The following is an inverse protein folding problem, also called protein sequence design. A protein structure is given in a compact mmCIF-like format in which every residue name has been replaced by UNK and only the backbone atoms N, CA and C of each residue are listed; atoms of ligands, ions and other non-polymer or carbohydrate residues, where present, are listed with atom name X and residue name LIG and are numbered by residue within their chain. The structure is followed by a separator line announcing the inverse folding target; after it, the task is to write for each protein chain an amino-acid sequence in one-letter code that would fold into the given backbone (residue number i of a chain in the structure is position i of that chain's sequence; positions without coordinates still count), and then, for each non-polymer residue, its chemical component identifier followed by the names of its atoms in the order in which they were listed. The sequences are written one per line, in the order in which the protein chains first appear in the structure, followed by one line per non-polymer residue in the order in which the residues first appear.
data_IF_057415684044
#
_entry.id   IF_057415684044
#
_cell.length_a   1.000
_cell.length_b   1.000
_cell.length_c   1.000
_cell.angle_alpha   90.00
_cell.angle_beta   90.00
_cell.angle_gamma   90.00
#
_symmetry.space_group_name_H-M   'P 1'
#
loop_
_entity.id
_entity.type
_entity.pdbx_description
1 polymer ?
#
# COMPACT_ATOMS: atom_id res chain seq x y z
N UNK A 1 46.79 -15.27 -5.27
CA UNK A 1 47.04 -15.23 -6.60
C UNK A 1 46.56 -13.94 -7.23
N UNK A 2 46.68 -12.84 -7.63
CA UNK A 2 45.87 -11.88 -7.60
C UNK A 2 45.91 -11.70 -9.59
N UNK A 3 44.86 -10.87 -10.13
CA UNK A 3 45.37 -10.04 -11.48
C UNK A 3 44.29 -8.98 -10.89
N UNK A 4 45.18 -7.66 -11.36
CA UNK A 4 45.28 -6.20 -10.85
C UNK A 4 45.50 -6.12 -12.91
N UNK A 5 44.77 -5.19 -12.82
CA UNK A 5 45.28 -4.47 -14.42
C UNK A 5 44.19 -3.00 -14.32
N UNK A 6 44.68 -1.74 -14.02
CA UNK A 6 44.17 -0.56 -14.71
C UNK A 6 44.42 0.17 -15.87
N UNK A 7 43.72 0.56 -16.40
CA UNK A 7 44.10 1.57 -17.63
C UNK A 7 43.72 2.80 -18.02
N UNK A 8 44.32 4.03 -17.69
CA UNK A 8 44.37 5.15 -17.99
C UNK A 8 44.84 5.77 -19.19
N UNK A 9 44.37 6.50 -19.88
CA UNK A 9 44.40 7.28 -20.87
C UNK A 9 43.63 7.92 -22.20
N UNK A 10 43.32 9.26 -22.31
CA UNK A 10 43.85 10.30 -22.40
C UNK A 10 43.54 11.37 -24.03
N UNK A 11 43.67 12.14 -23.51
CA UNK A 11 43.60 13.58 -25.16
C UNK A 11 42.47 13.63 -25.53
N UNK A 12 42.31 15.04 -26.34
CA UNK A 12 42.75 16.33 -26.49
C UNK A 12 42.04 17.48 -26.80
N UNK A 13 42.06 18.50 -26.58
CA UNK A 13 41.43 19.90 -26.81
C UNK A 13 41.90 20.12 -28.41
N UNK A 14 41.05 20.72 -28.79
CA UNK A 14 41.10 21.71 -29.92
C UNK A 14 40.62 23.37 -30.08
N UNK A 15 41.32 24.12 -30.05
CA UNK A 15 41.01 25.97 -30.26
C UNK A 15 41.18 26.01 -32.02
N UNK A 16 39.70 26.58 -32.13
CA UNK A 16 40.49 27.96 -32.98
C UNK A 16 39.05 29.12 -32.73
N UNK A 17 39.34 30.02 -32.62
CA UNK A 17 39.75 31.60 -33.11
C UNK A 17 38.87 32.08 -34.40
N UNK A 18 38.39 33.43 -33.61
CA UNK A 18 38.70 34.72 -34.82
C UNK A 18 37.44 34.89 -35.16
N UNK A 19 36.81 36.48 -33.85
CA UNK A 19 36.83 37.84 -35.09
C UNK A 19 36.43 38.87 -34.12
N UNK A 20 37.37 39.58 -34.10
CA UNK A 20 37.07 41.48 -33.34
C UNK A 20 35.99 42.12 -34.13
N UNK A 21 35.31 42.59 -33.48
CA UNK A 21 35.55 44.12 -33.44
C UNK A 21 34.54 45.29 -32.13
N UNK A 22 35.90 46.55 -32.07
CA UNK A 22 35.42 47.13 -31.08
C UNK A 22 34.28 48.11 -31.67
N UNK A 23 33.60 48.62 -31.12
CA UNK A 23 32.67 49.78 -31.21
C UNK A 23 32.10 50.61 -30.29
N UNK A 24 32.88 51.79 -29.57
CA UNK A 24 31.82 52.25 -28.55
C UNK A 24 30.33 52.95 -29.17
N UNK A 25 29.58 53.26 -28.63
CA UNK A 25 28.61 53.74 -28.93
C UNK A 25 27.57 54.02 -27.37
N UNK A 26 27.79 55.12 -26.84
CA UNK A 26 26.51 55.23 -25.89
C UNK A 26 25.51 56.01 -26.31
N UNK A 27 24.61 54.63 -25.47
CA UNK A 27 23.08 55.27 -25.75
C UNK A 27 22.33 55.34 -24.45
N UNK A 28 21.65 56.40 -24.33
CA UNK A 28 20.91 56.28 -22.56
C UNK A 28 19.30 56.15 -22.95
N UNK A 29 18.87 54.95 -21.90
CA UNK A 29 17.40 55.43 -21.16
C UNK A 29 16.07 54.98 -22.15
N UNK A 30 15.58 53.68 -22.32
CA UNK A 30 14.04 53.70 -21.94
C UNK A 30 14.21 52.07 -22.17
N UNK A 31 14.05 51.47 -20.51
CA UNK A 31 13.62 50.12 -20.47
C UNK A 31 12.78 49.98 -19.40
N UNK A 32 11.38 49.86 -18.46
CA UNK A 32 11.39 49.58 -17.52
C UNK A 32 10.88 48.79 -17.31
N UNK A 33 12.10 48.42 -16.58
CA UNK A 33 12.25 46.70 -15.37
C UNK A 33 11.02 46.85 -14.50
N UNK A 34 9.76 45.85 -15.22
CA UNK A 34 8.73 45.29 -14.71
C UNK A 34 8.90 43.74 -14.07
N UNK A 35 10.19 43.91 -13.08
CA UNK A 35 9.79 42.62 -12.39
C UNK A 35 9.09 42.84 -11.32
N UNK A 36 7.57 42.24 -11.28
CA UNK A 36 6.73 42.13 -10.12
C UNK A 36 7.51 41.21 -9.14
N UNK A 37 7.38 41.94 -7.91
CA UNK A 37 7.72 40.96 -6.56
C UNK A 37 7.05 39.71 -6.40
N UNK A 38 7.63 38.77 -6.69
CA UNK A 38 7.11 37.52 -6.34
C UNK A 38 6.20 37.65 -4.52
N UNK A 39 5.04 37.59 -4.78
CA UNK A 39 4.13 37.67 -3.38
C UNK A 39 4.64 36.24 -2.65
N UNK A 40 5.47 36.81 -1.71
CA UNK A 40 5.39 36.01 -0.67
C UNK A 40 4.04 35.55 -0.27
N UNK A 41 3.25 34.41 -0.03
CA UNK A 41 2.13 34.41 0.10
C UNK A 41 2.81 33.39 1.51
N UNK A 42 2.19 35.29 2.77
CA UNK A 42 2.43 35.25 4.05
C UNK A 42 1.10 34.40 4.62
N UNK A 43 1.34 32.70 4.66
CA UNK A 43 0.59 31.96 4.95
C UNK A 43 0.17 32.46 6.57
N UNK A 44 -1.00 32.61 6.81
CA UNK A 44 -1.61 33.12 7.49
C UNK A 44 -2.21 31.78 8.57
N UNK A 45 -0.92 31.41 9.46
CA UNK A 45 -1.32 30.73 10.62
C UNK A 45 -2.08 30.55 11.32
N UNK A 46 -2.88 31.97 11.26
CA UNK A 46 -3.60 32.34 12.76
C UNK A 46 -5.02 31.59 12.03
N UNK A 47 -5.10 30.76 10.63
CA UNK A 47 -6.83 30.37 10.60
C UNK A 47 -7.13 29.31 11.62
N UNK A 48 -8.16 29.06 11.87
CA UNK A 48 -8.26 28.02 13.14
C UNK A 48 -8.38 26.67 12.93
N UNK A 49 -8.31 26.38 11.69
CA UNK A 49 -8.26 25.17 10.77
C UNK A 49 -7.07 24.27 10.75
N UNK A 50 -6.46 25.42 9.99
CA UNK A 50 -4.77 25.61 9.84
C UNK A 50 -4.07 24.61 11.41
N UNK A 51 -4.34 26.09 12.63
CA UNK A 51 -4.02 25.26 14.25
C UNK A 51 -4.47 24.20 14.24
N UNK A 52 -5.72 23.72 13.92
CA UNK A 52 -5.99 22.03 14.37
C UNK A 52 -5.30 20.73 14.07
N UNK A 53 -5.09 21.14 12.66
CA UNK A 53 -4.40 20.09 11.89
C UNK A 53 -3.00 20.42 11.95
N UNK A 54 -2.32 20.91 12.02
CA UNK A 54 -1.13 21.66 12.60
C UNK A 54 -0.73 20.88 14.06
N UNK A 55 -1.79 21.12 15.16
CA UNK A 55 -1.50 20.75 16.49
C UNK A 55 -1.83 19.05 16.22
N UNK A 56 -2.64 18.21 15.56
CA UNK A 56 -2.62 17.02 15.35
C UNK A 56 -1.16 16.11 14.86
N UNK A 57 -0.82 17.37 13.52
CA UNK A 57 0.40 16.48 13.23
C UNK A 57 1.51 16.35 14.17
N UNK A 58 1.82 17.47 15.01
CA UNK A 58 2.92 18.00 16.46
C UNK A 58 2.84 16.62 17.56
N UNK A 59 1.49 16.41 17.59
CA UNK A 59 1.26 15.44 18.91
C UNK A 59 1.43 14.15 18.56
N UNK A 60 1.24 13.72 17.10
CA UNK A 60 1.55 12.69 16.09
C UNK A 60 3.14 12.41 16.38
N UNK A 61 3.35 13.14 15.87
CA UNK A 61 5.15 13.27 15.89
C UNK A 61 5.73 13.10 17.21
N UNK A 62 5.21 14.00 18.03
CA UNK A 62 5.61 13.91 19.53
C UNK A 62 5.70 12.46 20.40
N UNK A 63 4.08 11.93 19.50
CA UNK A 63 4.38 10.53 20.19
C UNK A 63 4.67 8.81 18.87
N UNK A 64 5.22 9.51 18.47
CA UNK A 64 5.84 8.06 17.10
C UNK A 64 6.88 7.60 17.56
N UNK A 65 6.62 6.51 18.02
CA UNK A 65 8.06 5.19 18.17
C UNK A 65 8.24 4.67 17.11
N UNK A 66 9.65 5.05 16.18
CA UNK A 66 9.79 4.23 14.92
C UNK A 66 9.51 2.46 15.25
N UNK A 67 9.02 1.87 14.04
CA UNK A 67 8.55 0.37 14.66
C UNK A 67 10.76 -0.21 14.35
N UNK A 68 10.82 -0.98 14.96
CA UNK A 68 12.29 -1.73 14.72
C UNK A 68 12.73 -3.02 14.08
N UNK A 69 13.57 -2.35 12.68
CA UNK A 69 13.79 -3.76 11.78
C UNK A 69 14.10 -4.62 11.81
N UNK A 70 15.15 -4.69 13.12
CA UNK A 70 15.97 -5.84 13.64
C UNK A 70 14.81 -7.08 14.20
N UNK A 71 15.27 -8.16 13.72
CA UNK A 71 14.73 -9.46 13.64
C UNK A 71 13.17 -9.66 13.14
N UNK A 72 13.27 -8.44 12.44
CA UNK A 72 11.95 -8.52 11.88
C UNK A 72 10.17 -8.23 12.67
N UNK A 73 10.93 -7.13 13.87
CA UNK A 73 10.13 -7.15 14.63
C UNK A 73 8.65 -5.99 14.45
N UNK A 74 9.18 -4.87 13.16
CA UNK A 74 8.08 -4.10 12.92
C UNK A 74 6.61 -4.49 13.11
N UNK A 75 6.46 -5.23 12.42
CA UNK A 75 4.75 -6.12 12.51
C UNK A 75 4.61 -6.90 13.70
N UNK A 76 5.27 -7.49 14.34
CA UNK A 76 5.28 -8.66 15.09
C UNK A 76 3.79 -8.60 16.25
N UNK A 77 3.34 -7.11 16.89
CA UNK A 77 2.42 -7.03 17.59
C UNK A 77 1.37 -7.26 16.79
N UNK A 78 1.01 -7.28 15.97
CA UNK A 78 -0.03 -7.80 14.77
C UNK A 78 -0.51 -8.89 15.13
N UNK A 79 1.17 -10.04 14.57
CA UNK A 79 0.84 -11.76 14.75
C UNK A 79 0.54 -11.64 16.01
N UNK A 80 0.86 -11.21 17.39
CA UNK A 80 0.53 -11.35 18.51
C UNK A 80 -0.45 -11.12 18.82
N UNK A 81 -0.94 -10.21 18.20
CA UNK A 81 -2.64 -10.17 18.47
C UNK A 81 -3.09 -10.54 18.11
N UNK A 82 -3.49 -11.67 16.85
CA UNK A 82 -4.15 -12.24 15.98
C UNK A 82 -3.75 -13.46 16.47
N UNK A 83 -3.10 -14.06 16.77
CA UNK A 83 -2.70 -15.18 17.73
C UNK A 83 -3.68 -15.67 19.06
N UNK A 84 -3.44 -14.65 19.94
CA UNK A 84 -3.72 -14.13 21.11
C UNK A 84 -4.83 -15.38 21.30
N UNK A 85 -6.41 -15.35 20.62
CA UNK A 85 -7.14 -16.13 21.12
C UNK A 85 -7.54 -17.21 21.28
N UNK A 86 -5.97 -18.11 20.39
CA UNK A 86 -6.23 -19.75 20.24
C UNK A 86 -4.66 -19.55 21.51
N UNK A 87 -4.38 -18.98 22.19
CA UNK A 87 -3.26 -19.34 23.10
C UNK A 87 -3.18 -20.75 24.19
N UNK A 88 -4.78 -20.67 24.37
CA UNK A 88 -5.06 -22.39 24.70
C UNK A 88 -4.74 -23.46 24.19
N UNK A 89 -4.15 -23.06 22.23
CA UNK A 89 -4.42 -24.43 21.45
C UNK A 89 -5.06 -23.88 20.72
N UNK A 90 -4.89 -24.85 19.15
CA UNK A 90 -6.05 -25.66 18.15
C UNK A 90 -5.38 -26.50 18.41
N UNK A 91 -7.36 -26.99 18.35
CA UNK A 91 -8.00 -29.00 18.67
C UNK A 91 -8.27 -28.93 16.94
N UNK A 92 -7.83 -30.26 16.33
CA UNK A 92 -8.64 -31.01 14.90
C UNK A 92 -10.05 -30.61 14.74
N UNK A 93 -10.49 -30.25 15.83
CA UNK A 93 -12.39 -29.77 15.91
C UNK A 93 -12.13 -28.40 15.46
N UNK A 94 -11.37 -27.78 15.75
CA UNK A 94 -11.70 -26.52 15.70
C UNK A 94 -11.07 -26.48 14.11
N UNK A 95 -10.09 -26.96 13.39
CA UNK A 95 -9.95 -27.04 11.93
C UNK A 95 -10.47 -27.49 11.25
N UNK A 96 -11.23 -28.75 11.25
CA UNK A 96 -12.60 -29.05 10.91
C UNK A 96 -13.59 -27.98 10.83
N UNK A 97 -14.13 -27.87 12.00
CA UNK A 97 -15.24 -26.17 11.53
C UNK A 97 -14.64 -25.26 10.66
N UNK A 98 -13.36 -25.01 10.84
CA UNK A 98 -13.24 -23.57 10.06
C UNK A 98 -12.73 -24.01 8.49
N UNK A 99 -13.28 -26.00 7.98
CA UNK A 99 -13.02 -25.83 6.74
C UNK A 99 -13.74 -25.32 5.76
N UNK A 100 -14.97 -24.94 5.99
CA UNK A 100 -15.62 -24.16 4.93
C UNK A 100 -15.39 -22.70 4.54
N UNK A 101 -14.66 -22.20 5.58
CA UNK A 101 -14.22 -20.94 5.61
C UNK A 101 -13.20 -20.58 4.53
N UNK A 102 -12.40 -21.20 4.04
CA UNK A 102 -11.17 -21.12 3.12
C UNK A 102 -10.60 -22.31 2.39
N UNK A 103 -9.45 -22.13 2.33
CA UNK A 103 -8.58 -23.71 1.70
C UNK A 103 -8.03 -24.11 2.17
N UNK A 104 -8.16 -25.58 2.83
CA UNK A 104 -7.68 -26.53 3.54
C UNK A 104 -5.96 -26.88 3.00
N UNK A 105 -5.19 -26.27 3.57
CA UNK A 105 -3.77 -26.76 3.47
C UNK A 105 -3.12 -28.09 4.86
N UNK A 106 -2.13 -28.79 4.07
CA UNK A 106 -1.90 -29.38 5.35
C UNK A 106 -0.01 -29.70 5.22
N UNK A 107 0.72 -29.43 6.01
CA UNK A 107 1.92 -29.62 6.31
C UNK A 107 2.13 -30.82 7.15
N UNK A 108 2.77 -32.12 6.35
CA UNK A 108 3.35 -33.29 7.01
C UNK A 108 4.56 -33.73 6.68
N UNK A 109 5.91 -34.24 7.07
CA UNK A 109 6.43 -34.69 7.16
C UNK A 109 7.61 -33.18 6.09
N UNK A 110 7.41 -32.07 6.17
CA UNK A 110 8.35 -30.87 5.38
C UNK A 110 7.63 -30.60 4.06
N UNK A 111 6.28 -31.48 3.71
CA UNK A 111 5.77 -31.36 2.05
C UNK A 111 4.10 -30.24 2.73
N UNK A 112 3.78 -30.16 1.22
CA UNK A 112 2.81 -29.21 1.26
C UNK A 112 1.93 -29.82 0.59
N UNK A 113 0.44 -29.87 1.09
CA UNK A 113 -0.67 -30.21 0.31
C UNK A 113 -1.56 -29.39 0.40
N UNK A 114 -2.70 -29.41 -0.22
CA UNK A 114 -3.82 -28.67 -0.07
C UNK A 114 -4.98 -29.46 -1.22
N UNK A 115 -5.90 -28.93 -0.52
CA UNK A 115 -7.36 -29.62 -0.91
C UNK A 115 -7.55 -29.08 -2.73
N UNK A 116 -7.67 -30.03 -3.49
CA UNK A 116 -7.98 -30.02 -5.26
C UNK A 116 -8.50 -28.86 -5.52
N UNK A 117 -9.70 -28.77 -4.83
CA UNK A 117 -10.37 -27.61 -4.86
C UNK A 117 -10.10 -25.58 -4.73
N UNK A 118 -9.26 -25.06 -5.55
CA UNK A 118 -8.86 -23.99 -4.73
C UNK A 118 -9.60 -22.77 -5.73
N UNK A 119 -10.34 -22.19 -4.73
CA UNK A 119 -12.14 -20.94 -5.70
C UNK A 119 -10.80 -20.50 -6.34
N UNK A 120 -9.54 -19.37 -6.06
CA UNK A 120 -9.05 -18.46 -6.80
C UNK A 120 -7.38 -19.20 -6.92
N UNK A 121 -7.30 -19.74 -8.08
CA UNK A 121 -6.20 -20.72 -8.51
C UNK A 121 -4.81 -19.65 -8.19
N UNK A 122 -4.89 -18.59 -8.87
CA UNK A 122 -3.57 -17.67 -8.63
C UNK A 122 -3.22 -16.80 -7.07
N UNK A 123 -4.63 -17.08 -6.60
CA UNK A 123 -4.39 -16.49 -5.13
C UNK A 123 -3.28 -17.52 -4.36
N UNK A 124 -3.74 -19.06 -4.92
CA UNK A 124 -3.14 -19.81 -3.63
C UNK A 124 -2.30 -20.10 -3.94
N UNK A 125 -1.51 -20.23 -5.49
CA UNK A 125 -0.19 -19.87 -6.22
C UNK A 125 0.40 -18.58 -5.28
N UNK A 126 0.16 -17.55 -5.21
CA UNK A 126 0.95 -16.47 -4.11
C UNK A 126 1.30 -16.77 -2.88
N UNK A 127 -0.07 -17.44 -2.40
CA UNK A 127 0.06 -17.88 -0.74
C UNK A 127 1.58 -18.80 -0.79
N UNK A 128 0.88 -20.32 -1.98
CA UNK A 128 2.26 -21.24 -1.78
C UNK A 128 3.61 -20.68 -2.24
N UNK A 129 4.31 -19.73 -2.68
CA UNK A 129 5.65 -19.38 -3.30
C UNK A 129 5.81 -18.59 -1.50
N UNK A 130 5.06 -18.32 -0.76
CA UNK A 130 5.56 -17.56 0.70
C UNK A 130 5.76 -18.98 1.34
N UNK A 131 4.81 -19.94 1.54
CA UNK A 131 5.17 -21.09 2.79
C UNK A 131 5.78 -21.99 2.19
N UNK A 132 6.57 -22.62 0.58
CA UNK A 132 7.43 -23.41 0.02
C UNK A 132 8.93 -23.38 1.10
N UNK A 133 9.27 -22.03 0.86
CA UNK A 133 10.26 -21.83 1.71
C UNK A 133 10.62 -22.11 3.06
N UNK A 134 9.73 -22.19 3.40
CA UNK A 134 9.57 -22.50 4.77
C UNK A 134 9.55 -23.65 5.67
N UNK A 135 9.37 -25.11 4.35
CA UNK A 135 8.90 -26.03 4.67
C UNK A 135 9.82 -26.97 5.25
N UNK A 136 11.11 -26.92 5.10
CA UNK A 136 12.15 -27.49 5.97
C UNK A 136 12.39 -27.22 7.48
N UNK A 137 11.39 -26.27 8.11
CA UNK A 137 11.37 -25.49 9.38
C UNK A 137 10.56 -25.54 10.12
N UNK A 138 9.03 -25.82 9.46
CA UNK A 138 7.78 -26.04 9.82
C UNK A 138 7.06 -27.74 10.92
N UNK A 139 6.91 -27.67 11.77
CA UNK A 139 6.33 -28.36 12.59
C UNK A 139 4.91 -28.92 11.46
N UNK A 140 4.74 -30.29 11.73
CA UNK A 140 3.17 -30.85 11.31
C UNK A 140 1.77 -29.52 11.63
N UNK A 141 1.38 -29.16 10.52
CA UNK A 141 0.03 -28.74 10.75
C UNK A 141 -1.10 -28.35 9.75
N UNK A 142 -2.35 -28.53 10.24
CA UNK A 142 -3.02 -28.07 9.47
C UNK A 142 -3.54 -26.38 9.25
N UNK A 143 -3.46 -26.03 8.03
CA UNK A 143 -3.96 -24.48 7.86
C UNK A 143 -5.40 -24.12 7.29
N UNK A 144 -6.48 -23.91 7.49
CA UNK A 144 -7.29 -22.91 6.57
C UNK A 144 -6.98 -21.75 6.18
N UNK A 145 -7.10 -21.17 4.93
CA UNK A 145 -6.71 -19.86 4.29
C UNK A 145 -7.74 -19.54 3.30
N UNK A 146 -7.97 -18.44 3.74
CA UNK A 146 -9.40 -17.39 2.87
C UNK A 146 -8.51 -16.95 2.00
N UNK A 147 -8.73 -17.49 0.31
CA UNK A 147 -8.34 -16.59 -0.51
C UNK A 147 -9.41 -15.90 -0.79
N UNK A 148 -10.90 -15.51 -0.54
CA UNK A 148 -11.71 -14.96 -0.73
C UNK A 148 -11.08 -13.35 -0.85
N UNK A 149 -11.89 -12.38 -0.84
CA UNK A 149 -11.47 -10.43 -0.41
C UNK A 149 -12.22 -10.15 1.03
N UNK A 150 -12.80 -10.95 2.03
CA UNK A 150 -13.70 -10.76 2.74
C UNK A 150 -13.43 -11.69 3.73
N UNK A 151 -13.49 -11.12 5.42
CA UNK A 151 -12.81 -12.08 6.54
C UNK A 151 -14.10 -12.97 7.13
N UNK A 152 -13.62 -14.15 7.26
CA UNK A 152 -15.23 -15.13 7.72
C UNK A 152 -15.71 -15.12 9.32
N UNK A 153 -14.67 -15.03 10.20
CA UNK A 153 -14.67 -15.28 11.67
C UNK A 153 -15.18 -13.90 12.34
N UNK A 154 -16.41 -13.69 12.01
CA UNK A 154 -17.09 -12.29 13.06
C UNK A 154 -17.08 -13.12 14.41
N UNK A 155 -17.00 -12.00 15.30
CA UNK A 155 -16.41 -11.97 16.54
C UNK A 155 -17.90 -11.91 17.47
N UNK A 156 -19.05 -10.98 16.84
CA UNK A 156 -19.75 -10.92 17.09
C UNK A 156 -21.30 -11.80 16.78
N UNK A 157 -21.21 -13.24 15.68
CA UNK A 157 -22.16 -13.91 15.65
C UNK A 157 -21.72 -15.40 15.78
N UNK A 158 -20.42 -15.90 16.14
CA UNK A 158 -19.61 -17.15 16.62
C UNK A 158 -18.76 -16.91 17.72
N UNK A 159 -19.77 -17.38 19.08
CA UNK A 159 -18.77 -17.75 20.14
C UNK A 159 -17.85 -18.41 19.91
N UNK A 160 -17.38 -19.30 18.85
CA UNK A 160 -16.27 -20.29 18.93
C UNK A 160 -15.56 -19.26 17.97
N UNK A 161 -14.10 -19.44 18.53
CA UNK A 161 -12.54 -18.97 17.91
C UNK A 161 -12.29 -20.14 17.07
N UNK A 162 -12.37 -19.65 15.33
CA UNK A 162 -11.82 -20.69 14.88
C UNK A 162 -10.46 -19.97 13.69
N UNK A 163 -9.34 -20.95 13.28
CA UNK A 163 -8.23 -20.08 13.28
C UNK A 163 -8.03 -20.36 11.63
N UNK A 164 -8.88 -19.42 11.22
CA UNK A 164 -8.79 -19.19 9.64
C UNK A 164 -8.24 -17.65 9.35
N UNK A 165 -6.89 -18.08 8.35
CA UNK A 165 -6.16 -16.76 8.07
C UNK A 165 -6.83 -15.99 7.03
N UNK A 166 -6.89 -14.92 6.80
CA UNK A 166 -7.23 -13.30 5.66
C UNK A 166 -6.23 -12.86 5.89
N UNK A 167 -6.63 -12.32 4.68
CA UNK A 167 -5.51 -10.92 4.00
C UNK A 167 -5.95 -9.81 4.74
N UNK A 168 -7.27 -9.40 4.84
CA UNK A 168 -7.50 -8.05 5.47
C UNK A 168 -8.47 -8.54 6.55
N UNK A 169 -8.70 -7.73 7.77
CA UNK A 169 -9.94 -7.91 8.48
C UNK A 169 -9.87 -6.26 8.94
N UNK A 170 -11.38 -6.27 10.14
CA UNK A 170 -11.58 -5.20 11.00
C UNK A 170 -11.26 -5.95 12.37
N UNK A 171 -11.58 -4.67 13.35
CA UNK A 171 -11.91 -5.44 14.77
C UNK A 171 -12.85 -6.30 14.93
N UNK A 172 -14.04 -6.12 14.18
CA UNK A 172 -14.96 -7.27 14.26
C UNK A 172 -14.77 -9.00 13.76
N UNK A 173 -13.52 -9.38 13.44
CA UNK A 173 -13.19 -10.44 12.85
C UNK A 173 -11.90 -11.41 14.01
N UNK A 174 -12.19 -11.91 14.09
CA UNK A 174 -10.96 -13.12 14.51
C UNK A 174 -9.87 -13.54 13.51
N UNK A 175 -10.08 -13.49 12.20
CA UNK A 175 -9.11 -13.93 10.99
C UNK A 175 -7.94 -13.43 11.36
N UNK A 176 -7.03 -14.56 11.23
CA UNK A 176 -5.45 -14.34 11.59
C UNK A 176 -4.72 -13.89 10.36
N UNK A 177 -4.45 -12.76 10.39
CA UNK A 177 -4.01 -11.61 9.26
C UNK A 177 -2.61 -12.05 8.28
N UNK A 178 -2.68 -12.73 7.38
CA UNK A 178 -1.74 -13.09 6.59
C UNK A 178 -0.92 -11.93 5.40
N UNK A 179 0.56 -11.52 4.98
CA UNK A 179 1.05 -10.99 3.89
C UNK A 179 -0.13 -11.58 2.61
N UNK A 180 -1.01 -10.66 1.74
CA UNK A 180 -1.97 -10.86 0.69
C UNK A 180 -1.03 -11.91 0.00
N UNK A 181 -1.63 -12.77 -0.94
CA UNK A 181 -1.09 -13.38 -2.43
C UNK A 181 -0.63 -12.36 -3.36
N UNK A 182 -1.19 -11.33 -3.29
CA UNK A 182 -0.55 -10.09 -4.46
C UNK A 182 0.53 -9.11 -4.07
N UNK A 183 1.60 -9.79 -2.98
CA UNK A 183 2.41 -9.63 -3.03
C UNK A 183 3.43 -10.41 -4.11
N UNK A 184 3.28 -11.85 -4.62
CA UNK A 184 4.08 -12.53 -5.32
C UNK A 184 2.98 -12.26 -7.09
N UNK A 185 1.45 -12.54 -6.59
CA UNK A 185 0.77 -13.04 -7.57
C UNK A 185 -0.70 -13.20 -7.34
N UNK A 186 -1.66 -13.44 -8.29
CA UNK A 186 -3.30 -13.40 -7.72
C UNK A 186 -3.84 -12.10 -7.25
N UNK A 187 -3.09 -11.05 -7.44
CA UNK A 187 -3.89 -9.48 -7.29
C UNK A 187 -5.36 -9.26 -8.62
N UNK A 188 -5.70 -8.38 -8.35
CA UNK A 188 -6.96 -8.27 -9.34
C UNK A 188 -6.25 -8.05 -11.17
N UNK A 189 -7.25 -8.67 -11.54
CA UNK A 189 -6.35 -9.02 -13.46
C UNK A 189 -7.29 -7.76 -13.67
N UNK A 190 -6.62 -6.62 -14.79
CA UNK A 190 -7.24 -5.41 -15.32
C UNK A 190 -6.07 -5.27 -16.51
N UNK A 191 -6.34 -4.73 -17.66
CA UNK A 191 -5.72 -4.57 -19.13
C UNK A 191 -4.17 -3.92 -18.73
N UNK A 192 -3.84 -3.58 -17.37
CA UNK A 192 -2.22 -3.44 -17.45
C UNK A 192 -1.91 -4.45 -16.74
N UNK A 193 -2.46 -5.38 -16.23
CA UNK A 193 -2.11 -6.51 -15.55
C UNK A 193 -2.59 -7.82 -15.82
N UNK A 194 -2.66 -8.10 -17.28
CA UNK A 194 -3.44 -9.39 -17.30
C UNK A 194 -3.06 -10.50 -16.61
N UNK A 195 -1.86 -10.73 -16.14
CA UNK A 195 -1.82 -11.89 -15.05
C UNK A 195 -2.21 -11.95 -13.50
N UNK A 196 -2.65 -10.64 -13.17
CA UNK A 196 -3.03 -10.13 -11.66
C UNK A 196 -1.88 -9.20 -11.42
N UNK A 197 -2.39 -8.59 -10.71
CA UNK A 197 -1.29 -7.75 -10.02
C UNK A 197 -0.61 -8.39 -9.12
N UNK A 198 0.82 -8.42 -9.30
CA UNK A 198 1.84 -8.90 -8.26
C UNK A 198 2.97 -8.89 -7.83
N UNK A 199 4.23 -9.41 -8.29
CA UNK A 199 5.77 -8.70 -8.15
C UNK A 199 5.99 -7.76 -7.26
N UNK A 200 5.59 -7.14 -6.24
CA UNK A 200 5.93 -6.08 -5.06
C UNK A 200 7.24 -5.97 -5.32
N UNK A 201 8.33 -6.95 -5.41
CA UNK A 201 9.90 -6.99 -5.54
C UNK A 201 9.76 -5.74 -7.18
N UNK A 202 9.48 -6.18 -8.07
CA UNK A 202 9.37 -5.58 -9.24
C UNK A 202 8.58 -3.95 -8.97
N UNK A 203 7.35 -3.92 -8.63
CA UNK A 203 6.89 -2.75 -8.18
C UNK A 203 7.88 -1.78 -7.54
N UNK A 204 7.79 -1.93 -6.65
CA UNK A 204 9.14 -1.50 -5.54
C UNK A 204 10.07 -0.49 -6.59
N UNK A 205 10.60 -1.15 -7.56
CA UNK A 205 11.23 -0.98 -8.50
C UNK A 205 11.25 0.11 -9.63
N UNK A 206 10.23 -0.02 -9.97
CA UNK A 206 9.42 0.71 -11.20
C UNK A 206 8.47 1.75 -10.44
N UNK A 207 8.08 1.69 -9.80
CA UNK A 207 7.34 2.90 -8.80
C UNK A 207 8.45 4.00 -8.48
N UNK A 208 9.35 3.44 -7.22
CA UNK A 208 10.29 4.74 -7.04
C UNK A 208 11.16 5.51 -7.87
N UNK A 209 11.57 4.34 -9.10
CA UNK A 209 11.79 5.09 -10.48
C UNK A 209 11.09 6.05 -10.98
N UNK A 210 10.01 5.91 -11.69
CA UNK A 210 8.80 7.44 -11.49
C UNK A 210 9.11 8.24 -10.89
N UNK A 211 8.78 7.44 -8.88
CA UNK A 211 9.13 8.95 -8.16
C UNK A 211 10.52 9.89 -8.25
N UNK A 212 11.00 9.08 -8.38
CA UNK A 212 12.41 9.54 -8.54
C UNK A 212 12.71 10.42 -10.00
N UNK A 213 11.64 10.31 -10.75
CA UNK A 213 11.06 11.33 -11.63
C UNK A 213 10.90 12.51 -11.70
N UNK A 214 9.41 12.16 -10.91
CA UNK A 214 8.89 13.49 -10.13
C UNK A 214 9.44 13.85 -9.33
N UNK A 215 9.97 14.70 -9.21
CA UNK A 215 10.52 15.58 -7.62
C UNK A 215 9.37 16.18 -7.32
N UNK A 216 9.11 16.34 -5.77
CA UNK A 216 7.76 17.22 -5.33
C UNK A 216 7.66 18.33 -5.82
N UNK A 217 8.46 19.42 -6.42
CA UNK A 217 8.21 20.42 -7.18
C UNK A 217 7.30 20.25 -8.20
N UNK A 218 7.74 19.21 -8.91
CA UNK A 218 7.27 18.68 -10.13
C UNK A 218 5.78 18.39 -10.13
N UNK A 219 5.31 17.70 -9.29
CA UNK A 219 4.38 16.91 -9.42
C UNK A 219 2.90 17.56 -9.10
N UNK A 220 2.07 17.44 -10.29
CA UNK A 220 0.71 18.70 -9.74
C UNK A 220 -0.11 18.31 -8.64
N UNK A 221 -0.16 19.87 -7.83
CA UNK A 221 -0.85 20.08 -6.47
C UNK A 221 -2.22 19.73 -7.11
N UNK A 222 -2.29 18.72 -7.98
CA UNK A 222 -3.68 17.96 -7.53
C UNK A 222 -4.16 16.85 -6.73
N UNK A 223 -5.26 16.37 -6.18
CA UNK A 223 -5.69 15.03 -5.55
C UNK A 223 -5.94 14.09 -6.91
N UNK A 224 -5.86 12.95 -6.87
CA UNK A 224 -5.46 12.09 -7.64
C UNK A 224 -5.95 10.86 -7.15
N UNK A 225 -7.31 10.15 -7.79
CA UNK A 225 -7.83 9.00 -7.57
C UNK A 225 -8.04 7.81 -9.03
N UNK A 226 -7.55 7.19 -9.34
CA UNK A 226 -8.14 6.09 -10.38
C UNK A 226 -8.55 4.48 -9.91
N UNK A 227 -9.99 4.40 -9.57
CA UNK A 227 -10.14 3.32 -9.57
C UNK A 227 -11.61 2.48 -9.75
N UNK A 228 -12.01 1.39 -9.57
CA UNK A 228 -13.61 0.99 -10.40
C UNK A 228 -14.42 1.39 -8.22
N UNK A 229 -15.98 1.49 -8.70
CA UNK A 229 -17.02 1.26 -7.38
C UNK A 229 -16.88 0.03 -6.40
N UNK A 230 -15.88 0.25 -5.72
CA UNK A 230 -16.10 -1.20 -4.96
C UNK A 230 -16.41 -0.96 -3.76
N UNK A 231 -16.40 -0.03 -3.39
CA UNK A 231 -17.10 0.95 -1.89
C UNK A 231 -17.96 2.32 -2.52
N UNK A 232 -18.74 2.53 -1.91
CA UNK A 232 -19.47 4.30 -1.89
C UNK A 232 -18.84 5.10 -0.87
N UNK A 233 -18.23 4.83 -0.45
CA UNK A 233 -16.84 5.76 0.26
C UNK A 233 -15.94 6.33 -0.32
N UNK A 234 -16.03 6.24 -1.88
CA UNK A 234 -15.41 6.40 -2.66
C UNK A 234 -15.95 7.88 -3.49
N UNK A 235 -17.07 7.67 -3.42
CA UNK A 235 -18.29 8.64 -4.54
C UNK A 235 -17.91 10.15 -3.83
N UNK A 236 -17.84 10.67 -2.53
CA UNK A 236 -17.68 11.78 -2.13
C UNK A 236 -16.48 13.01 -3.01
N UNK A 237 -15.43 11.95 -3.21
CA UNK A 237 -13.69 12.35 -3.57
C UNK A 237 -14.45 12.46 -5.16
N UNK A 238 -14.86 11.63 -5.87
CA UNK A 238 -15.35 11.65 -7.51
C UNK A 238 -16.08 12.38 -7.93
N UNK A 239 -17.53 13.04 -7.03
CA UNK A 239 -18.28 14.17 -6.88
C UNK A 239 -17.57 15.40 -6.93
N UNK A 240 -16.50 15.54 -6.23
CA UNK A 240 -15.95 16.55 -5.82
C UNK A 240 -15.37 16.95 -6.97
N UNK A 241 -14.34 16.10 -7.81
CA UNK A 241 -13.56 16.02 -9.03
C UNK A 241 -14.34 16.50 -10.32
N UNK A 242 -15.96 16.07 -10.12
CA UNK A 242 -16.57 16.39 -11.24
C UNK A 242 -16.80 18.39 -11.21
N UNK A 243 -17.34 18.14 -9.73
CA UNK A 243 -17.42 19.75 -9.03
C UNK A 243 -15.97 20.71 -9.31
N UNK A 244 -14.76 20.53 -8.66
CA UNK A 244 -13.51 21.37 -9.27
C UNK A 244 -12.88 20.35 -9.62
N UNK A 245 -12.27 20.03 -10.71
CA UNK A 245 -11.61 19.18 -11.71
C UNK A 245 -10.34 20.06 -11.30
N UNK A 246 -10.04 21.22 -11.29
CA UNK A 246 -8.59 22.07 -10.68
C UNK A 246 -8.26 21.12 -9.64
N UNK A 247 -8.85 20.97 -8.80
CA UNK A 247 -8.43 20.60 -7.67
C UNK A 247 -8.10 18.96 -7.38
N UNK A 248 -9.30 18.51 -7.48
CA UNK A 248 -9.00 16.66 -7.49
C UNK A 248 -9.20 16.40 -9.10
N UNK A 249 -8.37 15.20 -9.72
CA UNK A 249 -8.95 14.36 -10.24
C UNK A 249 -9.19 12.43 -10.31
N UNK A 250 -10.49 12.88 -9.88
CA UNK A 250 -10.70 11.67 -9.70
C UNK A 250 -11.96 10.71 -10.68
N UNK A 251 -11.58 9.62 -11.10
CA UNK A 251 -12.73 9.45 -11.99
C UNK A 251 -12.61 7.76 -11.57
N UNK A 252 -14.08 7.18 -11.64
CA UNK A 252 -14.53 5.50 -11.91
C UNK A 252 -14.20 4.86 -13.54
N UNK A 253 -12.95 3.72 -12.71
CA UNK A 253 -12.76 2.37 -14.32
C UNK A 253 -14.09 1.42 -13.85
N UNK A 254 -13.82 0.32 -14.43
CA UNK A 254 -14.86 -0.55 -14.93
C UNK A 254 -13.88 -1.85 -14.67
N UNK A 255 -14.50 -2.34 -13.51
CA UNK A 255 -13.87 -3.73 -12.88
C UNK A 255 -14.73 -4.65 -13.41
N UNK A 256 -14.63 -5.78 -13.17
CA UNK A 256 -15.47 -7.20 -13.72
C UNK A 256 -16.96 -7.67 -13.63
N UNK A 257 -17.29 -6.96 -12.94
CA UNK A 257 -18.57 -6.89 -11.79
C UNK A 257 -19.14 -6.04 -12.14
N UNK A 258 -18.82 -5.02 -13.11
CA UNK A 258 -19.65 -4.21 -13.26
C UNK A 258 -21.08 -4.55 -13.83
N UNK A 259 -22.01 -3.60 -13.81
CA UNK A 259 -23.25 -3.76 -14.16
C UNK A 259 -24.36 -2.89 -14.85
N UNK A 260 -23.66 -1.85 -14.31
CA UNK A 260 -24.64 -0.30 -15.48
C UNK A 260 -24.02 0.65 -14.94
N UNK A 261 -24.29 1.61 -15.70
CA UNK A 261 -23.81 2.80 -15.60
C UNK A 261 -24.07 3.44 -13.69
N UNK A 262 -24.51 3.11 -13.02
CA UNK A 262 -24.67 3.36 -11.71
C UNK A 262 -23.01 3.16 -10.94
N UNK A 263 -22.51 1.92 -11.30
CA UNK A 263 -21.43 1.87 -10.91
C UNK A 263 -20.04 2.46 -10.97
N UNK A 264 -20.59 3.69 -12.52
CA UNK A 264 -19.31 4.95 -12.51
C UNK A 264 -20.41 6.14 -11.91
N UNK A 265 -21.13 6.16 -11.12
CA UNK A 265 -22.15 7.19 -11.32
C UNK A 265 -22.62 7.90 -12.38
N UNK A 266 -23.06 7.37 -12.99
CA UNK A 266 -23.72 7.80 -14.68
C UNK A 266 -22.83 8.21 -15.03
N UNK A 267 -21.51 8.64 -15.34
CA UNK A 267 -20.39 8.74 -16.09
C UNK A 267 -19.60 7.55 -16.86
N UNK A 268 -19.10 7.90 -18.04
CA UNK A 268 -18.31 7.42 -19.44
C UNK A 268 -17.27 6.39 -17.97
N UNK A 269 -16.87 5.51 -18.32
CA UNK A 269 -16.33 4.48 -17.28
C UNK A 269 -14.61 5.19 -17.86
N UNK A 270 -13.48 5.56 -16.92
CA UNK A 270 -12.44 6.11 -17.65
C UNK A 270 -11.37 4.84 -17.06
N UNK A 271 -10.28 5.39 -18.45
CA UNK A 271 -8.97 4.09 -18.59
C UNK A 271 -8.41 4.04 -17.47
N UNK A 272 -7.54 2.70 -17.08
CA UNK A 272 -6.89 2.53 -16.30
C UNK A 272 -5.58 3.43 -16.27
N UNK A 273 -5.29 3.71 -15.13
CA UNK A 273 -4.23 4.47 -14.90
C UNK A 273 -2.61 3.74 -14.33
N UNK A 274 -1.68 3.55 -14.91
CA UNK A 274 -0.33 2.85 -14.38
C UNK A 274 -0.12 3.33 -13.20
N UNK A 275 0.56 2.16 -12.18
CA UNK A 275 0.84 2.70 -10.74
C UNK A 275 1.58 3.80 -10.66
N UNK A 276 2.89 3.68 -11.62
CA UNK A 276 4.12 4.83 -11.63
C UNK A 276 3.72 6.11 -11.91
N UNK A 277 2.03 6.03 -13.16
CA UNK A 277 1.66 7.20 -13.34
C UNK A 277 1.19 7.80 -12.38
N UNK A 278 0.54 7.42 -11.60
CA UNK A 278 0.35 8.30 -9.85
C UNK A 278 0.95 9.23 -9.51
N UNK A 279 2.39 8.65 -9.77
CA UNK A 279 3.67 9.24 -8.65
C UNK A 279 3.53 11.17 -9.56
N UNK A 280 3.16 11.66 -10.54
CA UNK A 280 2.87 12.52 -11.27
C UNK A 280 1.92 13.54 -10.10
N UNK A 281 0.93 13.15 -9.22
CA UNK A 281 0.50 13.92 -8.56
C UNK A 281 1.01 13.80 -6.88
N UNK A 282 0.46 15.10 -6.71
CA UNK A 282 1.29 15.18 -5.00
C UNK A 282 0.28 14.46 -3.98
N UNK A 283 -1.09 14.41 -4.14
CA UNK A 283 -2.13 14.11 -3.13
C UNK A 283 -2.80 12.82 -4.07
N UNK A 284 -2.47 11.78 -2.87
CA UNK A 284 -2.81 10.27 -3.52
C UNK A 284 -4.30 9.68 -2.70
N UNK A 285 -5.01 9.55 -2.95
CA UNK A 285 -6.55 8.59 -1.96
C UNK A 285 -5.95 7.68 -2.38
N UNK A 286 -6.28 7.24 -0.97
CA UNK A 286 -6.69 5.59 -1.40
C UNK A 286 -8.38 5.34 0.19
N UNK A 287 -9.18 4.54 -0.68
CA UNK A 287 -10.05 4.11 0.14
C UNK A 287 -10.37 2.54 0.00
N UNK A 288 -10.90 2.29 1.00
CA UNK A 288 -11.28 0.48 1.43
C UNK A 288 -12.28 0.19 -0.28
N UNK A 289 -11.91 -1.36 -0.67
CA UNK A 289 -13.11 -1.94 -1.53
C UNK A 289 -13.84 -2.81 -0.78
N UNK A 290 -13.69 -3.72 -1.34
CA UNK A 290 -14.45 -5.22 -0.64
C UNK A 290 -14.21 -5.36 0.20
N UNK A 291 -12.74 -5.03 0.95
CA UNK A 291 -12.07 -5.19 2.24
C UNK A 291 -10.82 -4.05 2.27
N UNK A 292 -9.87 -4.38 2.65
CA UNK A 292 -8.40 -3.69 2.74
C UNK A 292 -7.81 -3.63 0.88
N UNK A 293 -7.72 -2.41 0.32
CA UNK A 293 -7.03 -2.10 -0.92
C UNK A 293 -5.88 -2.37 -0.88
N UNK A 294 -5.28 -3.27 -2.06
CA UNK A 294 -4.00 -3.66 -2.41
C UNK A 294 -3.02 -2.21 -2.80
N UNK A 295 -4.12 -0.83 -3.59
CA UNK A 295 -3.39 0.61 -3.82
C UNK A 295 -2.71 0.96 -2.98
N UNK A 296 -2.98 0.36 -1.48
CA UNK A 296 -2.46 1.58 -0.73
C UNK A 296 -0.53 1.60 -0.25
N UNK A 297 -0.40 0.44 -0.44
CA UNK A 297 1.33 0.43 -0.37
C UNK A 297 2.08 1.39 -1.76
N UNK A 298 1.56 0.55 -2.85
CA UNK A 298 1.67 1.30 -3.49
C UNK A 298 2.33 3.08 -4.00
N UNK A 299 1.23 3.82 -3.40
CA UNK A 299 0.64 4.92 -3.33
C UNK A 299 2.15 6.13 -2.51
N UNK A 300 2.50 4.69 -0.94
CA UNK A 300 3.87 5.62 -0.89
C UNK A 300 4.93 5.66 -1.40
N UNK A 301 5.24 4.83 -2.48
CA UNK A 301 6.30 4.73 -3.13
C UNK A 301 6.56 5.99 -4.37
N UNK A 302 5.07 6.52 -4.63
CA UNK A 302 5.49 7.61 -5.22
C UNK A 302 6.02 9.30 -4.99
N UNK A 303 6.33 9.01 -3.62
CA UNK A 303 6.84 9.98 -2.43
C UNK A 303 5.67 11.19 -2.65
N UNK A 304 4.48 10.62 -3.13
CA UNK A 304 3.33 11.69 -2.83
C UNK A 304 2.67 11.59 -1.68
N UNK A 305 1.92 13.21 -1.22
CA UNK A 305 1.09 12.57 0.09
C UNK A 305 0.26 11.32 0.29
N UNK A 306 -0.10 10.65 0.87
CA UNK A 306 -1.34 9.91 0.99
C UNK A 306 -2.15 10.12 1.81
N UNK A 307 -3.79 10.44 1.10
CA UNK A 307 -4.91 10.52 2.07
C UNK A 307 -5.58 9.04 2.16
N UNK A 308 -5.59 8.63 3.72
CA UNK A 308 -6.24 6.83 3.68
C UNK A 308 -7.71 7.26 4.27
N UNK A 309 -8.90 6.99 3.63
CA UNK A 309 -9.85 7.25 3.96
C UNK A 309 -10.44 5.58 4.94
N UNK A 310 -10.57 6.22 5.95
CA UNK A 310 -11.53 4.99 6.92
C UNK A 310 -10.03 4.22 7.92
N UNK A 311 -10.37 3.75 8.70
CA UNK A 311 -9.55 3.11 9.61
C UNK A 311 -9.71 1.93 9.68
N UNK A 312 -11.14 1.05 9.62
CA UNK A 312 -11.32 -0.39 9.91
C UNK A 312 -10.60 -1.19 9.18
N UNK A 313 -10.48 -1.69 7.79
CA UNK A 313 -9.85 -1.85 7.15
C UNK A 313 -8.59 -2.03 7.02
N UNK A 314 -8.20 -3.45 7.81
CA UNK A 314 -6.28 -3.77 7.72
C UNK A 314 -5.74 -4.88 6.64
N UNK A 315 -4.50 -4.59 6.37
CA UNK A 315 -3.63 -5.43 6.04
C UNK A 315 -2.20 -5.68 7.32
N UNK A 316 -2.05 -6.81 6.88
CA UNK A 316 -0.83 -7.04 8.38
C UNK A 316 0.14 -5.79 8.83
N UNK A 317 0.54 -4.89 7.95
CA UNK A 317 1.65 -4.24 7.90
C UNK A 317 1.03 -2.89 8.15
N UNK A 318 -0.36 -2.57 8.09
CA UNK A 318 -1.43 -1.06 8.13
C UNK A 318 -0.91 -0.39 9.58
N UNK A 319 -1.48 -1.48 10.87
CA UNK A 319 -0.67 -0.85 11.53
C UNK A 319 0.70 0.02 12.41
N UNK A 320 1.41 -0.50 11.09
CA UNK A 320 3.11 0.53 11.42
C UNK A 320 2.87 1.80 10.83
N UNK A 321 2.10 1.63 9.71
CA UNK A 321 1.80 3.14 9.34
C UNK A 321 1.19 4.09 10.55
N UNK A 322 1.68 4.80 10.65
CA UNK A 322 0.32 6.11 11.89
C UNK A 322 -0.28 7.42 11.39
N UNK A 323 -1.15 7.63 11.48
CA UNK A 323 -1.80 8.89 11.14
C UNK A 323 -0.47 9.72 11.54
N UNK A 324 -0.96 11.13 10.23
CA UNK A 324 -0.64 12.50 10.92
C UNK A 324 1.31 12.07 10.72
N UNK A 325 1.81 11.04 10.81
CA UNK A 325 2.93 10.89 10.48
C UNK A 325 3.53 10.39 9.28
N UNK A 326 2.71 9.22 8.52
CA UNK A 326 3.10 8.76 7.29
C UNK A 326 2.31 8.66 6.13
N UNK A 327 1.05 9.78 6.66
CA UNK A 327 -0.48 9.92 5.79
C UNK A 327 -1.46 10.44 6.61
N UNK A 328 -1.77 11.21 6.02
CA UNK A 328 -3.49 11.68 6.18
C UNK A 328 -4.67 10.98 6.18
N UNK A 329 -4.92 10.52 7.58
CA UNK A 329 -6.38 10.23 7.85
C UNK A 329 -7.24 11.10 7.76
N UNK A 330 -8.16 10.39 6.91
CA UNK A 330 -9.63 10.59 6.38
C UNK A 330 -10.76 9.81 7.07
N UNK A 331 -11.91 10.75 7.61
CA UNK A 331 -12.84 9.81 8.44
C UNK A 331 -13.86 9.10 7.23
N UNK A 332 -14.24 7.71 7.42
CA UNK A 332 -15.44 7.01 7.03
C UNK A 332 -16.64 8.25 6.87
N UNK A 333 -17.34 8.47 5.80
CA UNK A 333 -18.59 9.51 5.33
C UNK A 333 -17.86 10.72 5.43
N UNK A 334 -16.58 10.90 5.05
CA UNK A 334 -16.12 12.75 5.04
C UNK A 334 -16.91 13.13 3.92
N UNK A 335 -17.33 14.13 3.81
CA UNK A 335 -18.50 15.20 2.55
C UNK A 335 -17.17 15.93 1.74
N UNK A 336 -17.55 16.41 0.45
CA UNK A 336 -17.13 16.87 -0.06
C UNK A 336 -16.62 18.47 0.11
N UNK A 337 -17.11 18.97 0.57
CA UNK A 337 -16.44 19.82 1.59
C UNK A 337 -14.92 19.83 2.63
N UNK A 338 -15.49 19.05 3.56
CA UNK A 338 -14.17 18.18 4.30
C UNK A 338 -12.63 17.73 3.55
N UNK A 339 -12.89 17.05 2.58
CA UNK A 339 -12.14 16.49 1.48
C UNK A 339 -11.01 18.01 0.88
N UNK A 340 -12.10 19.14 0.38
CA UNK A 340 -11.64 20.17 -0.37
C UNK A 340 -10.49 20.85 0.82
N UNK A 341 -11.70 21.13 1.89
CA UNK A 341 -10.87 21.80 3.08
C UNK A 341 -9.57 20.88 3.51
N UNK A 342 -9.05 19.47 3.57
CA UNK A 342 -7.53 18.91 3.66
C UNK A 342 -6.98 18.83 2.95
N UNK A 343 -7.40 19.31 1.76
CA UNK A 343 -6.85 19.25 0.47
C UNK A 343 -6.24 20.78 0.08
N UNK A 344 -7.01 21.84 0.34
CA UNK A 344 -6.55 23.25 0.21
C UNK A 344 -5.15 23.51 1.58
N UNK A 345 -5.94 22.63 2.43
CA UNK A 345 -4.93 22.64 3.98
C UNK A 345 -3.37 21.82 3.42
N UNK A 346 -3.35 21.09 2.75
CA UNK A 346 -2.11 20.47 2.33
C UNK A 346 -1.42 21.92 0.81
N UNK A 347 -2.21 22.10 0.22
CA UNK A 347 -1.66 22.89 -0.71
C UNK A 347 -1.15 24.38 -0.48
N UNK A 348 -1.61 24.70 1.02
CA UNK A 348 -0.96 25.94 1.50
C UNK A 348 0.15 25.89 2.15
N UNK A 349 -0.16 24.86 2.66
CA UNK A 349 0.86 24.06 3.63
C UNK A 349 1.96 22.82 3.26
N UNK A 350 2.43 23.23 1.95
CA UNK A 350 3.45 22.21 1.29
C UNK A 350 4.62 21.18 2.20
N UNK A 351 5.47 22.36 2.73
CA UNK A 351 6.66 21.83 2.99
C UNK A 351 6.24 20.55 3.97
N UNK A 352 4.87 20.76 5.32
CA UNK A 352 4.43 20.05 5.96
C UNK A 352 3.86 18.57 4.86
N UNK A 353 3.04 18.78 3.87
CA UNK A 353 2.64 17.92 3.01
C UNK A 353 3.85 17.11 2.59
N UNK A 354 4.68 17.22 1.96
CA UNK A 354 6.27 16.73 1.59
C UNK A 354 6.39 15.91 2.69
N UNK A 355 7.22 16.38 4.04
CA UNK A 355 7.58 15.75 4.62
C UNK A 355 6.93 14.43 5.27
N UNK A 356 5.58 14.44 5.61
CA UNK A 356 5.01 13.38 5.95
C UNK A 356 4.84 12.19 4.53
N UNK A 357 4.72 12.89 3.07
CA UNK A 357 5.49 11.67 2.24
C UNK A 357 6.11 10.96 2.00
N UNK A 358 7.60 11.53 2.55
CA UNK A 358 8.90 11.38 2.65
C UNK A 358 8.87 9.89 3.60
N UNK A 359 8.23 10.43 5.15
CA UNK A 359 8.19 9.94 6.19
C UNK A 359 6.98 8.67 5.68
N UNK A 360 5.86 8.40 4.95
CA UNK A 360 5.04 7.83 4.24
C UNK A 360 6.15 6.79 3.43
N UNK A 361 6.51 7.10 2.48
CA UNK A 361 7.90 6.38 1.58
C UNK A 361 8.65 5.89 2.19
N UNK A 362 9.73 6.18 2.93
CA UNK A 362 10.53 5.79 4.24
C UNK A 362 10.23 4.52 4.80
N UNK A 363 8.99 4.52 5.64
CA UNK A 363 8.51 3.95 6.47
C UNK A 363 8.57 2.34 5.56
N UNK A 364 7.34 2.45 3.80
CA UNK A 364 7.34 1.95 3.14
C UNK A 364 8.24 1.02 2.80
N UNK A 365 9.44 2.05 2.29
CA UNK A 365 10.74 1.61 1.49
C UNK A 365 11.36 0.52 2.60
N UNK A 366 11.50 0.88 3.68
CA UNK A 366 12.18 0.27 5.07
C UNK A 366 11.33 -1.24 5.37
N UNK A 367 10.63 -1.03 5.58
CA UNK A 367 9.73 -2.26 6.82
C UNK A 367 8.76 -3.24 5.62
N UNK A 368 8.05 -2.62 4.52
CA UNK A 368 7.58 -3.50 3.77
C UNK A 368 8.42 -4.14 2.13
N UNK A 369 9.20 -4.68 2.28
CA UNK A 369 10.62 -5.43 1.83
C UNK A 369 9.78 -6.76 1.62
N UNK A 370 10.16 -7.66 0.66
CA UNK A 370 10.06 -8.60 0.23
C UNK A 370 10.43 -9.79 1.45
N UNK A 371 11.53 -9.51 1.96
CA UNK A 371 12.04 -9.97 3.46
C UNK A 371 10.89 -9.85 4.35
N UNK A 372 10.67 -8.57 4.42
CA UNK A 372 9.80 -8.44 5.50
C UNK A 372 8.85 -9.64 5.66
N UNK A 373 8.05 -9.33 4.34
CA UNK A 373 7.14 -10.22 4.15
C UNK A 373 7.22 -11.73 4.12
N UNK A 374 8.23 -12.30 3.56
CA UNK A 374 8.92 -13.80 4.04
C UNK A 374 8.92 -13.73 5.63
N UNK A 375 9.85 -12.83 6.12
CA UNK A 375 9.82 -13.39 7.35
C UNK A 375 8.44 -13.14 8.25
N UNK A 376 7.34 -12.26 7.76
CA UNK A 376 6.20 -12.40 8.85
C UNK A 376 5.93 -13.94 8.16
N UNK A 377 5.52 -14.47 7.20
CA UNK A 377 5.34 -15.36 6.67
C UNK A 377 5.41 -16.42 7.90
N UNK A 378 7.34 -16.53 7.98
CA UNK A 378 8.37 -17.52 8.46
C UNK A 378 7.59 -18.06 9.72
N UNK A 379 7.09 -16.46 10.60
CA UNK A 379 7.16 -16.30 11.81
C UNK A 379 5.38 -16.66 11.90
N UNK A 380 4.71 -15.77 11.31
CA UNK A 380 3.46 -16.74 11.12
C UNK A 380 3.33 -18.02 11.49
N UNK A 381 3.62 -18.62 10.34
CA UNK A 381 3.68 -20.30 10.45
C UNK A 381 4.67 -20.86 11.28
N UNK A 382 5.54 -20.56 11.90
CA UNK A 382 6.16 -21.39 12.95
C UNK A 382 5.22 -20.83 14.10
N UNK A 383 4.80 -19.94 14.75
CA UNK A 383 3.65 -19.62 15.81
C UNK A 383 2.71 -20.12 15.71
N UNK A 384 2.07 -20.46 14.60
CA UNK A 384 0.78 -20.94 14.16
C UNK A 384 1.43 -22.37 14.96
N UNK A 385 1.86 -23.04 14.05
CA UNK A 385 2.15 -24.37 14.19
C UNK A 385 2.53 -25.05 15.48
N UNK A 386 3.13 -24.29 16.45
CA UNK A 386 3.59 -24.33 17.93
C UNK A 386 2.25 -24.51 18.89
N UNK A 387 0.87 -23.22 18.28
CA UNK A 387 -0.48 -24.13 18.78
C UNK A 387 -1.21 -25.12 18.92
N UNK A 388 -0.97 -26.09 17.44
CA UNK A 388 -1.42 -27.34 17.28
C UNK A 388 -1.59 -28.24 18.34
N UNK A 389 -3.01 -28.58 18.64
CA UNK A 389 -2.40 -29.52 20.04
C UNK A 389 -3.07 -31.09 19.91
N UNK A 390 -3.24 -31.21 18.45
CA UNK A 390 -3.29 -32.89 17.92
C UNK A 390 -1.60 -33.22 16.85
N UNK A 391 -2.21 -34.47 16.87
CA UNK A 391 -1.47 -35.37 15.82
C UNK A 391 -2.11 -35.12 14.56
N UNK A 392 -0.71 -34.19 13.53
CA UNK A 392 -1.22 -34.20 12.26
C UNK A 392 -1.64 -35.41 11.28
N UNK A 393 -2.19 -36.14 11.01
CA UNK A 393 -2.72 -37.37 9.88
C UNK A 393 -2.57 -36.99 8.81
N UNK A 394 -1.79 -37.42 7.57
CA UNK A 394 -2.11 -37.17 6.62
C UNK A 394 -3.52 -37.86 5.80
N UNK A 395 -3.92 -36.35 5.31
CA UNK A 395 -5.47 -36.09 4.99
C UNK A 395 -5.01 -37.11 3.24
N UNK A 396 -5.12 -38.05 2.61
CA UNK A 396 -5.01 -38.80 1.57
C UNK A 396 -5.73 -38.12 0.26
N UNK A 397 -6.74 -37.53 0.83
CA UNK A 397 -7.86 -36.28 -0.09
C UNK A 397 -7.39 -35.35 -0.82
N UNK A 398 -6.14 -34.41 -0.17
CA UNK A 398 -5.45 -33.64 -0.49
C UNK A 398 -5.07 -34.05 -1.36
N UNK A 399 -4.17 -33.25 -2.24
CA UNK A 399 -3.28 -32.90 -3.30
C UNK A 399 -1.87 -32.64 -2.88
N UNK A 400 -0.70 -33.30 -3.23
CA UNK A 400 0.78 -32.39 -3.34
C UNK A 400 0.88 -31.52 -3.88
N UNK A 401 1.73 -30.30 -3.54
CA UNK A 401 1.73 -29.24 -3.73
C UNK A 401 3.62 -28.82 -3.97
N UNK A 402 3.93 -29.21 -2.89
CA UNK A 402 5.66 -29.06 -3.14
C UNK A 402 6.06 -29.86 -2.05
#
# INVERSE_FOLDING_TARGET
MPYLEIVLALLVLSFQLGHSDDDSGMCMAKEPCSEAPQQETKVDLYKATDNKYVALIQEALASYEPCQQANCSCHADVLKTDLRPFKGGISEQMVERARSYGTKYQIVDHRLYRQKDCMFPARCSGVEHFIKPNLPHLPDMELIINCRDWPQINRHWKQEKLPVLSFSKTDDYLDIMYPTWGFWEGGPAISLYPTGLGRWDQHRVSIKKAADSWKWEKKKAKAFFRGSRTSDERDPLVLLSRRKPELVDAQYTKNQAWKSPKDTLNAKPAQEVRLEDHCQYKYLFNFRGVAASFRFKHLFLCRSLVFHVGSEWQEFFYPSLKPWVHYVPVRVGATQEELEELIEFFAEHDDLAREIADRGFEHVWKHLRMKDVECYWRKLLRRYGKLVKYEVKRDHSLVEVY
#
